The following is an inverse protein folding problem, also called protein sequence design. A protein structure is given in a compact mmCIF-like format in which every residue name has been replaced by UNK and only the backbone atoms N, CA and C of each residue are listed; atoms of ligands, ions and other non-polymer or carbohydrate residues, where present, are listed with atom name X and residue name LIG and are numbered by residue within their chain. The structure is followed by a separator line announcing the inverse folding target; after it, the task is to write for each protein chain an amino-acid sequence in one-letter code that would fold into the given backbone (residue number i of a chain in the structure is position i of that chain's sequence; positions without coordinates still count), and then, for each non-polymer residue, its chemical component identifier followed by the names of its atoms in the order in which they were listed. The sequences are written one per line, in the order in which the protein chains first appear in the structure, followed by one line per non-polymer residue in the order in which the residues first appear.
data_IF_631227160236
#
_entry.id   IF_631227160236
#
_cell.length_a   1.000
_cell.length_b   1.000
_cell.length_c   1.000
_cell.angle_alpha   90.00
_cell.angle_beta   90.00
_cell.angle_gamma   90.00
#
_symmetry.space_group_name_H-M   'P 1'
#
loop_
_entity.id
_entity.type
_entity.pdbx_description
1 polymer ?
#
# COMPACT_ATOMS: atom_id res chain seq x y z
N UNK A 1 -4.48 -19.83 11.67
CA UNK A 1 -3.73 -21.18 11.52
C UNK A 1 -4.60 -21.61 12.91
N UNK A 2 -5.39 -22.64 12.58
CA UNK A 2 -5.64 -23.68 11.83
C UNK A 2 -7.03 -24.20 11.60
N UNK A 3 -8.17 -24.12 10.07
CA UNK A 3 -9.28 -24.47 10.15
C UNK A 3 -8.94 -25.89 9.40
N UNK A 4 -9.60 -26.88 10.17
CA UNK A 4 -10.09 -28.22 9.60
C UNK A 4 -11.56 -28.07 8.62
N UNK A 5 -11.72 -28.53 7.11
CA UNK A 5 -13.06 -28.47 6.35
C UNK A 5 -12.73 -29.81 6.59
N UNK A 6 -14.19 -30.17 6.71
CA UNK A 6 -15.12 -31.58 6.38
C UNK A 6 -16.02 -30.86 4.87
N UNK A 7 -16.29 -31.16 4.35
CA UNK A 7 -17.31 -31.72 2.67
C UNK A 7 -17.87 -32.90 3.10
N UNK A 8 -19.33 -32.85 3.38
CA UNK A 8 -19.80 -34.24 3.35
C UNK A 8 -20.76 -33.89 1.89
N UNK A 9 -20.51 -35.17 1.18
CA UNK A 9 -21.59 -35.26 -0.38
C UNK A 9 -23.17 -35.39 -0.06
N UNK A 10 -23.62 -35.04 -0.95
CA UNK A 10 -24.64 -35.50 -1.60
C UNK A 10 -25.32 -34.50 -2.35
N UNK A 11 -25.23 -35.02 -3.72
CA UNK A 11 -25.99 -34.24 -4.75
C UNK A 11 -27.06 -33.25 -4.46
N UNK A 12 -25.91 -31.94 -5.41
CA UNK A 12 -27.41 -31.13 -6.24
C UNK A 12 -26.53 -29.20 -6.25
N UNK A 13 -26.58 -29.14 -7.26
CA UNK A 13 -26.22 -28.01 -7.82
C UNK A 13 -26.82 -27.27 -7.24
N UNK A 14 -25.92 -25.97 -6.83
CA UNK A 14 -26.32 -24.48 -6.83
C UNK A 14 -25.41 -23.85 -7.22
N UNK A 15 -25.53 -22.46 -7.90
CA UNK A 15 -25.08 -21.55 -8.56
C UNK A 15 -24.85 -20.39 -6.91
N UNK A 16 -23.84 -19.60 -7.54
CA UNK A 16 -23.39 -18.50 -7.46
C UNK A 16 -24.39 -17.75 -6.82
N UNK A 17 -24.51 -17.16 -6.23
CA UNK A 17 -24.93 -15.57 -5.76
C UNK A 17 -25.62 -15.40 -4.26
N UNK A 18 -24.66 -14.47 -3.32
CA UNK A 18 -24.64 -13.61 -1.68
C UNK A 18 -24.90 -14.51 -1.02
N UNK A 19 -24.36 -14.32 -0.56
CA UNK A 19 -23.82 -14.91 1.58
C UNK A 19 -23.24 -13.68 2.10
N UNK A 20 -24.30 -13.36 2.76
CA UNK A 20 -24.08 -12.28 4.21
C UNK A 20 -23.15 -13.13 4.98
N UNK A 21 -22.42 -12.79 5.79
CA UNK A 21 -22.20 -13.29 7.43
C UNK A 21 -22.63 -12.76 8.65
N UNK A 22 -23.81 -13.20 9.18
CA UNK A 22 -24.51 -13.19 10.17
C UNK A 22 -23.13 -13.27 11.68
N UNK A 23 -23.21 -12.03 11.90
CA UNK A 23 -21.82 -11.56 12.80
C UNK A 23 -22.97 -11.83 14.20
N UNK A 24 -22.70 -13.17 15.15
CA UNK A 24 -22.70 -12.54 16.49
C UNK A 24 -23.39 -11.19 17.29
N UNK A 25 -24.75 -11.46 17.77
CA UNK A 25 -25.08 -10.81 18.71
C UNK A 25 -24.29 -10.22 19.86
N UNK A 26 -23.62 -9.71 19.83
CA UNK A 26 -22.59 -8.64 21.26
C UNK A 26 -23.39 -7.85 21.37
N UNK A 27 -24.12 -7.83 22.32
CA UNK A 27 -24.95 -6.39 23.24
C UNK A 27 -24.22 -5.07 23.58
N UNK A 28 -24.35 -4.34 22.84
CA UNK A 28 -22.93 -2.98 23.51
C UNK A 28 -24.18 -1.94 23.02
N UNK A 29 -25.18 -1.55 24.08
CA UNK A 29 -25.57 -0.39 24.81
C UNK A 29 -25.41 0.71 23.65
N UNK A 30 -25.78 1.35 22.31
CA UNK A 30 -26.00 2.30 21.62
C UNK A 30 -27.00 3.66 22.27
N UNK A 31 -26.23 4.29 22.79
CA UNK A 31 -27.39 5.66 22.63
C UNK A 31 -26.40 6.63 21.43
N UNK A 32 -27.57 6.63 20.54
CA UNK A 32 -27.91 7.17 19.80
C UNK A 32 -28.20 8.78 20.38
N UNK A 33 -27.19 9.92 19.94
CA UNK A 33 -27.75 10.61 19.94
C UNK A 33 -28.29 11.09 18.20
N UNK A 34 -29.65 11.21 18.64
CA UNK A 34 -30.42 12.29 17.80
C UNK A 34 -30.10 13.71 17.41
N UNK A 35 -29.39 14.14 16.27
CA UNK A 35 -29.83 15.34 16.03
C UNK A 35 -31.54 15.39 15.05
N UNK A 36 -31.93 16.51 15.58
CA UNK A 36 -33.18 16.95 15.73
C UNK A 36 -33.49 16.99 13.73
N UNK A 37 -34.28 15.40 13.65
CA UNK A 37 -34.90 15.63 12.38
C UNK A 37 -36.65 15.65 13.11
N UNK A 38 -37.07 16.77 13.29
CA UNK A 38 -38.39 17.13 13.70
C UNK A 38 -39.30 17.34 12.34
N UNK A 39 -39.77 16.04 11.40
CA UNK A 39 -40.54 16.37 10.80
C UNK A 39 -41.76 16.98 11.26
N UNK A 40 -41.64 18.39 10.70
CA UNK A 40 -43.06 19.43 10.63
C UNK A 40 -43.67 18.66 9.34
N UNK A 41 -44.88 18.41 10.23
CA UNK A 41 -45.90 17.48 9.09
C UNK A 41 -47.05 16.55 9.69
N UNK A 42 -47.51 17.08 10.85
CA UNK A 42 -49.02 16.41 11.02
C UNK A 42 -49.54 16.68 12.60
N UNK A 43 -50.20 17.89 12.48
CA UNK A 43 -51.11 18.12 13.62
C UNK A 43 -52.09 18.58 12.75
N UNK A 44 -53.19 17.82 12.10
CA UNK A 44 -54.52 18.43 12.17
C UNK A 44 -55.46 19.47 12.69
N UNK A 45 -55.82 19.93 11.28
CA UNK A 45 -56.94 20.72 11.38
C UNK A 45 -57.63 19.84 11.86
N UNK A 46 -58.86 20.07 12.76
CA UNK A 46 -60.53 19.13 12.59
C UNK A 46 -60.69 19.87 14.69
N UNK A 47 -61.61 20.97 14.19
CA UNK A 47 -62.72 21.07 14.64
C UNK A 47 -63.13 23.09 14.97
N UNK A 48 -63.59 23.25 13.10
CA UNK A 48 -64.37 24.38 13.26
C UNK A 48 -65.28 24.11 12.03
N UNK A 49 -66.27 22.74 12.46
CA UNK A 49 -67.35 22.87 11.05
C UNK A 49 -69.10 22.28 11.82
N UNK A 50 -69.56 23.25 13.04
CA UNK A 50 -70.69 22.78 13.63
C UNK A 50 -71.21 24.16 14.43
N UNK A 51 -72.73 24.67 14.29
CA UNK A 51 -73.19 25.52 14.74
C UNK A 51 -73.30 27.02 14.45
N UNK A 52 -73.76 26.92 12.74
CA UNK A 52 -74.34 28.16 12.01
C UNK A 52 -75.51 27.56 11.29
N UNK A 53 -77.11 27.42 12.53
CA UNK A 53 -78.03 27.57 12.05
C UNK A 53 -79.01 27.66 12.87
N UNK A 54 -79.54 29.26 12.89
CA UNK A 54 -80.64 30.00 12.97
C UNK A 54 -81.89 29.10 13.38
N UNK A 55 -82.45 29.01 14.23
CA UNK A 55 -84.03 29.82 14.46
C UNK A 55 -84.35 30.49 15.37
N UNK A 56 -85.17 31.43 15.20
CA UNK A 56 -85.99 32.74 15.48
C UNK A 56 -87.06 32.37 16.53
N UNK A 57 -87.52 32.68 17.71
CA UNK A 57 -88.77 32.67 18.74
C UNK A 57 -88.55 33.51 19.28
N UNK A 58 -89.65 34.65 19.06
CA UNK A 58 -89.78 35.42 19.97
C UNK A 58 -90.71 35.06 20.87
N UNK A 59 -90.47 35.38 22.20
CA UNK A 59 -91.60 35.44 23.28
C UNK A 59 -91.12 36.34 24.53
N UNK A 60 -91.23 37.59 24.70
CA UNK A 60 -92.24 38.94 25.95
C UNK A 60 -91.40 38.52 27.35
N UNK A 61 -91.32 39.54 27.39
CA UNK A 61 -91.10 39.78 29.63
C UNK A 61 -90.47 39.34 30.28
N UNK A 62 -89.82 40.99 31.01
CA UNK A 62 -89.94 41.27 32.53
C UNK A 62 -88.62 40.57 33.09
N UNK A 63 -88.09 41.91 33.56
CA UNK A 63 -87.31 41.95 35.33
C UNK A 63 -86.01 41.54 35.60
N UNK A 64 -84.63 42.34 36.13
CA UNK A 64 -84.24 43.20 36.76
C UNK A 64 -83.54 41.37 36.93
N UNK A 65 -82.17 40.80 36.48
CA UNK A 65 -81.19 40.43 37.45
C UNK A 65 -79.77 40.46 36.45
N UNK A 66 -78.47 41.02 36.68
CA UNK A 66 -77.62 41.49 35.98
C UNK A 66 -76.54 39.66 36.23
N UNK A 67 -76.58 39.07 34.95
CA UNK A 67 -76.12 38.46 34.56
C UNK A 67 -74.65 37.85 35.43
N UNK A 68 -74.40 36.93 36.00
CA UNK A 68 -73.20 35.81 36.98
C UNK A 68 -72.31 35.30 36.03
N UNK A 69 -72.82 35.59 34.36
CA UNK A 69 -71.65 35.09 33.54
C UNK A 69 -70.64 36.10 32.88
N UNK A 70 -70.75 37.44 32.98
CA UNK A 70 -70.09 38.22 32.56
C UNK A 70 -68.51 38.76 33.51
N UNK A 71 -68.20 38.84 34.78
CA UNK A 71 -67.11 38.41 35.15
C UNK A 71 -66.39 37.06 34.88
N UNK A 72 -66.92 36.01 34.30
CA UNK A 72 -66.10 34.94 33.92
C UNK A 72 -65.88 34.41 33.34
N UNK A 73 -66.47 35.60 32.09
CA UNK A 73 -65.52 35.91 30.55
C UNK A 73 -64.54 36.72 30.71
N UNK A 74 -64.73 38.04 31.38
CA UNK A 74 -63.71 38.89 31.25
C UNK A 74 -62.39 38.47 32.44
N UNK A 75 -62.52 37.06 33.06
CA UNK A 75 -61.47 36.72 33.49
C UNK A 75 -60.86 35.34 32.97
N UNK A 76 -61.63 34.78 31.92
CA UNK A 76 -61.42 33.71 31.12
C UNK A 76 -60.64 34.31 29.86
N UNK A 77 -60.58 35.80 29.18
CA UNK A 77 -60.30 36.56 28.56
C UNK A 77 -59.19 37.03 28.79
N UNK A 78 -58.78 37.42 30.00
CA UNK A 78 -57.51 37.70 30.81
C UNK A 78 -56.73 36.57 30.89
N UNK A 79 -57.30 35.71 31.20
CA UNK A 79 -56.55 34.19 31.55
C UNK A 79 -56.16 33.73 30.44
N UNK A 80 -56.79 33.90 29.15
CA UNK A 80 -56.15 33.11 27.63
C UNK A 80 -55.47 34.31 26.82
N UNK A 81 -55.62 35.56 27.64
CA UNK A 81 -54.70 36.56 27.18
C UNK A 81 -52.68 36.46 27.73
N UNK A 82 -53.26 36.04 29.04
CA UNK A 82 -52.53 35.45 29.55
C UNK A 82 -51.33 34.01 29.53
N UNK A 83 -52.21 33.22 28.68
CA UNK A 83 -51.85 31.62 28.62
C UNK A 83 -51.06 32.14 27.08
N UNK A 84 -51.07 33.00 26.61
CA UNK A 84 -50.84 33.09 24.83
C UNK A 84 -49.41 33.79 24.91
N UNK A 85 -48.90 34.55 26.34
CA UNK A 85 -47.64 35.40 26.43
C UNK A 85 -46.74 34.34 27.17
N UNK A 86 -47.43 33.59 27.63
CA UNK A 86 -46.39 32.84 28.73
C UNK A 86 -46.00 31.45 27.48
N UNK A 87 -47.03 31.01 26.66
CA UNK A 87 -47.07 30.06 25.73
C UNK A 87 -45.98 30.64 24.45
N UNK A 88 -46.08 31.69 24.24
CA UNK A 88 -45.17 32.41 23.21
C UNK A 88 -44.01 32.66 23.83
N UNK A 89 -43.58 33.27 25.01
CA UNK A 89 -42.35 33.08 25.76
C UNK A 89 -41.47 32.06 25.97
N UNK A 90 -42.44 30.66 26.28
CA UNK A 90 -41.69 29.16 26.20
C UNK A 90 -41.38 28.89 25.27
N UNK A 91 -42.28 29.19 23.92
CA UNK A 91 -41.78 28.82 22.51
C UNK A 91 -40.45 29.92 22.05
N UNK A 92 -40.81 31.29 22.20
CA UNK A 92 -38.92 31.52 21.88
C UNK A 92 -37.98 31.51 22.96
N UNK A 93 -38.17 30.80 23.96
CA UNK A 93 -37.01 30.77 24.98
C UNK A 93 -36.90 29.18 24.38
N UNK A 94 -37.52 28.20 23.71
CA UNK A 94 -37.48 26.96 23.17
C UNK A 94 -36.69 27.37 21.92
N UNK A 95 -37.31 28.05 20.88
CA UNK A 95 -36.87 28.43 19.97
C UNK A 95 -35.39 29.23 19.84
N UNK A 96 -34.79 30.06 21.23
CA UNK A 96 -33.33 30.49 21.21
C UNK A 96 -32.83 29.34 22.04
N UNK A 97 -32.95 28.78 22.85
CA UNK A 97 -32.91 27.18 23.49
C UNK A 97 -32.30 25.96 22.43
N UNK A 98 -33.28 25.97 21.06
CA UNK A 98 -32.39 25.21 20.29
C UNK A 98 -31.56 25.82 19.17
N UNK A 99 -31.69 27.41 18.95
CA UNK A 99 -30.51 28.14 18.63
C UNK A 99 -29.59 27.82 19.36
N UNK A 100 -29.32 27.83 20.90
CA UNK A 100 -28.09 27.64 21.63
C UNK A 100 -27.68 25.92 21.21
N UNK A 101 -28.61 24.89 21.61
CA UNK A 101 -28.14 23.74 21.04
C UNK A 101 -27.49 22.87 19.80
N UNK A 102 -27.59 23.41 18.26
CA UNK A 102 -27.01 23.28 17.88
C UNK A 102 -25.68 23.77 16.93
N UNK A 103 -24.86 23.19 18.07
CA UNK A 103 -23.35 23.12 17.99
C UNK A 103 -22.87 22.10 17.16
N UNK A 104 -21.71 22.61 16.19
CA UNK A 104 -21.42 21.83 14.94
C UNK A 104 -20.39 21.34 15.78
N UNK A 105 -20.87 19.56 15.98
CA UNK A 105 -19.54 18.53 16.67
C UNK A 105 -17.91 18.94 16.13
N UNK A 106 -17.17 19.08 17.55
CA UNK A 106 -15.86 19.42 17.19
C UNK A 106 -15.02 18.23 16.61
N UNK A 107 -13.77 18.24 16.16
CA UNK A 107 -13.08 16.99 15.50
C UNK A 107 -12.22 16.00 16.96
N UNK A 108 -12.48 14.92 16.41
CA UNK A 108 -11.79 14.35 17.72
C UNK A 108 -10.26 13.55 17.33
N UNK A 109 -9.26 12.98 18.02
CA UNK A 109 -8.40 12.23 17.99
C UNK A 109 -7.36 13.63 16.57
N UNK A 110 -6.95 14.46 16.98
CA UNK A 110 -6.69 15.32 16.62
C UNK A 110 -4.93 15.01 16.54
N UNK A 111 -4.15 14.27 15.64
CA UNK A 111 -2.90 13.81 15.80
C UNK A 111 -2.06 14.41 14.67
N UNK A 112 -0.85 14.36 15.11
CA UNK A 112 -0.14 14.67 14.02
C UNK A 112 1.12 13.37 13.35
N UNK A 113 0.92 13.23 12.37
CA UNK A 113 1.55 11.71 11.40
C UNK A 113 2.90 12.66 10.62
N UNK A 114 4.25 11.90 11.47
CA UNK A 114 5.06 12.27 10.65
C UNK A 114 5.86 11.13 10.10
N UNK A 115 6.52 11.41 8.85
CA UNK A 115 7.24 10.12 8.03
C UNK A 115 8.27 10.82 7.48
N UNK A 116 9.83 10.94 7.86
CA UNK A 116 11.06 11.73 7.17
C UNK A 116 10.51 12.98 6.97
N UNK A 117 10.11 13.23 8.31
CA UNK A 117 10.26 15.15 8.22
C UNK A 117 9.21 15.52 7.89
N UNK A 118 8.43 15.03 7.09
CA UNK A 118 7.27 15.73 6.69
C UNK A 118 6.13 15.08 7.59
N UNK A 119 4.93 16.23 8.00
CA UNK A 119 4.33 16.33 8.75
C UNK A 119 2.72 16.97 8.24
N UNK A 120 1.91 15.58 9.11
CA UNK A 120 0.15 16.22 8.49
C UNK A 120 -0.39 15.55 9.75
N UNK A 121 -1.04 17.13 9.68
CA UNK A 121 -2.20 16.81 10.79
C UNK A 121 -3.82 16.38 10.59
N UNK A 122 -3.98 15.52 11.70
CA UNK A 122 -4.81 14.26 10.65
C UNK A 122 -6.00 14.13 12.67
N UNK A 123 -7.28 13.69 12.04
CA UNK A 123 -8.45 13.94 12.75
C UNK A 123 -9.11 12.82 12.10
N UNK A 124 -10.37 12.65 13.08
CA UNK A 124 -12.05 11.79 12.97
C UNK A 124 -12.63 12.78 13.07
N UNK A 125 -14.05 13.13 12.38
CA UNK A 125 -15.07 13.47 12.58
C UNK A 125 -16.12 13.61 13.86
N UNK A 126 -16.28 14.55 13.96
CA UNK A 126 -17.27 14.74 15.26
C UNK A 126 -18.57 13.72 15.34
N UNK A 127 -18.94 12.85 15.94
CA UNK A 127 -19.91 12.12 16.40
C UNK A 127 -21.06 13.14 15.92
N UNK A 128 -22.48 12.60 14.79
CA UNK A 128 -22.94 13.60 14.14
C UNK A 128 -22.98 14.95 13.07
N UNK A 129 -21.75 15.13 12.85
CA UNK A 129 -21.65 15.79 12.02
C UNK A 129 -22.01 15.82 10.27
N UNK A 130 -22.78 17.30 10.07
CA UNK A 130 -23.29 16.96 8.60
C UNK A 130 -22.79 16.99 7.66
N UNK A 131 -22.74 16.27 6.22
CA UNK A 131 -21.75 15.97 5.27
C UNK A 131 -21.00 16.95 4.08
N UNK A 132 -21.23 17.75 4.57
CA UNK A 132 -21.03 18.92 4.14
C UNK A 132 -19.90 20.03 4.86
N UNK A 133 -19.17 19.47 5.79
CA UNK A 133 -18.40 20.01 7.23
C UNK A 133 -17.48 20.39 6.21
N UNK A 134 -16.18 21.54 6.85
CA UNK A 134 -15.45 21.94 6.37
C UNK A 134 -14.55 22.05 7.34
N UNK A 135 -13.14 22.25 7.37
CA UNK A 135 -12.41 21.99 8.69
C UNK A 135 -11.35 23.26 8.19
N UNK A 136 -10.89 23.92 9.33
CA UNK A 136 -9.52 24.93 8.93
C UNK A 136 -8.67 24.71 10.10
N UNK A 137 -7.52 24.72 10.07
CA UNK A 137 -6.40 24.20 10.42
C UNK A 137 -5.32 25.87 11.31
N UNK A 138 -5.26 25.84 12.61
CA UNK A 138 -4.24 26.86 13.01
C UNK A 138 -2.69 25.75 13.34
N UNK A 139 -2.00 26.71 13.80
CA UNK A 139 -0.52 26.37 14.23
C UNK A 139 -0.29 27.70 15.43
N UNK A 140 0.15 26.86 16.56
CA UNK A 140 0.56 27.70 17.67
C UNK A 140 2.27 28.54 17.48
N UNK A 141 2.00 29.70 17.36
CA UNK A 141 3.51 30.15 17.01
C UNK A 141 4.42 30.91 18.42
N UNK A 142 4.99 30.16 19.15
CA UNK A 142 5.59 30.57 20.44
C UNK A 142 6.65 31.57 20.23
N UNK A 143 7.05 32.48 19.07
CA UNK A 143 7.50 33.49 19.29
C UNK A 143 6.62 34.59 19.50
N UNK A 144 5.41 34.55 18.71
CA UNK A 144 3.99 35.22 18.97
C UNK A 144 3.04 35.17 20.23
N UNK A 145 2.78 34.31 20.54
CA UNK A 145 2.06 33.75 21.35
C UNK A 145 0.89 33.53 20.77
N UNK A 146 0.64 33.26 19.88
CA UNK A 146 -0.87 33.26 18.92
C UNK A 146 -0.72 32.49 18.10
N UNK A 147 -2.19 31.97 18.24
CA UNK A 147 -2.64 30.95 16.64
C UNK A 147 -2.32 32.13 15.50
N UNK A 148 -1.72 30.97 14.45
CA UNK A 148 -1.99 31.44 12.97
C UNK A 148 -2.64 30.75 12.18
N UNK A 149 -3.45 30.98 11.34
CA UNK A 149 -4.21 30.04 10.05
C UNK A 149 -2.69 29.27 9.24
N UNK A 150 -3.09 28.09 9.37
CA UNK A 150 -2.25 27.18 8.26
C UNK A 150 -3.16 27.92 6.37
N UNK A 151 -2.14 28.20 5.45
CA UNK A 151 -2.76 28.98 4.35
C UNK A 151 -3.17 28.08 3.45
N UNK A 152 -3.04 26.80 3.43
CA UNK A 152 -3.50 25.83 2.50
C UNK A 152 -4.62 24.67 3.48
N UNK A 153 -4.74 25.09 4.32
CA UNK A 153 -6.03 24.55 5.22
C UNK A 153 -6.23 25.25 5.91
N UNK A 154 -7.10 26.52 4.82
CA UNK A 154 -8.35 27.32 5.36
C UNK A 154 -9.59 26.63 5.25
N UNK A 155 -9.52 25.87 4.21
CA UNK A 155 -10.68 25.11 4.08
C UNK A 155 -10.51 23.89 3.41
N UNK A 156 -11.02 22.65 4.35
CA UNK A 156 -10.67 21.75 3.72
C UNK A 156 -12.00 20.43 4.06
N UNK A 157 -11.69 19.79 2.90
CA UNK A 157 -13.09 18.43 2.68
C UNK A 157 -13.02 17.16 3.68
N UNK A 158 -13.92 16.76 4.05
CA UNK A 158 -14.07 15.59 4.65
C UNK A 158 -12.68 14.58 4.59
N UNK A 159 -11.62 14.48 5.62
CA UNK A 159 -10.64 13.11 5.15
C UNK A 159 -9.77 13.55 4.84
N UNK A 160 -9.97 14.79 4.36
CA UNK A 160 -8.13 16.01 3.80
C UNK A 160 -7.56 16.08 4.86
N UNK A 161 -6.32 15.69 5.00
CA UNK A 161 -5.18 16.17 5.88
C UNK A 161 -4.85 17.51 5.71
N UNK A 162 -3.99 18.33 6.56
CA UNK A 162 -4.05 19.25 6.76
C UNK A 162 -2.11 18.86 6.53
N UNK A 163 -1.55 19.38 5.63
CA UNK A 163 0.31 19.68 5.26
C UNK A 163 1.09 20.51 6.23
N UNK A 164 1.55 20.20 7.78
CA UNK A 164 1.95 21.07 8.60
C UNK A 164 3.48 21.46 8.63
N UNK A 165 4.50 20.74 7.19
CA UNK A 165 5.87 20.18 6.87
C UNK A 165 6.30 21.74 6.80
N UNK A 166 5.73 22.96 6.34
CA UNK A 166 6.20 24.33 6.35
C UNK A 166 5.92 25.26 7.70
N UNK A 167 5.14 24.42 8.43
CA UNK A 167 4.57 25.21 9.41
C UNK A 167 5.31 24.97 10.29
N UNK A 168 5.88 23.85 10.73
CA UNK A 168 6.61 23.08 11.42
C UNK A 168 8.34 23.03 10.97
N UNK A 169 8.77 23.84 10.64
CA UNK A 169 10.38 24.52 10.34
C UNK A 169 11.05 23.90 11.07
N UNK A 170 10.85 23.99 12.67
CA UNK A 170 12.36 23.94 13.73
C UNK A 170 11.78 22.66 13.59
N UNK A 171 12.86 21.68 13.65
CA UNK A 171 13.12 20.12 13.67
C UNK A 171 13.09 19.95 15.58
N UNK A 172 13.79 21.10 16.29
CA UNK A 172 13.86 20.93 17.45
C UNK A 172 13.16 20.94 18.47
N UNK A 173 11.87 21.63 18.06
CA UNK A 173 10.98 22.64 18.97
C UNK A 173 9.79 21.92 18.80
N UNK A 174 9.11 22.00 20.08
CA UNK A 174 7.72 21.19 20.11
C UNK A 174 6.89 22.29 19.60
N UNK A 175 5.92 21.99 18.36
CA UNK A 175 4.64 22.56 18.04
C UNK A 175 3.45 22.33 18.41
N UNK A 176 2.47 22.83 17.98
CA UNK A 176 0.99 22.23 18.36
C UNK A 176 -0.08 23.06 17.40
N UNK A 177 -0.95 22.03 17.01
CA UNK A 177 -1.83 22.50 15.70
C UNK A 177 -3.34 22.44 16.64
N UNK A 178 -4.11 23.04 15.93
CA UNK A 178 -5.53 22.95 16.14
C UNK A 178 -6.42 23.03 14.71
N UNK A 179 -7.61 22.16 15.13
CA UNK A 179 -8.55 22.31 13.88
C UNK A 179 -9.99 22.45 14.61
N UNK A 180 -10.68 22.99 13.73
CA UNK A 180 -12.41 23.41 14.32
C UNK A 180 -12.65 22.97 13.13
N UNK A 181 -14.20 22.45 12.93
CA UNK A 181 -14.90 22.05 11.87
C UNK A 181 -15.97 23.47 11.48
N UNK A 182 -16.40 23.90 10.32
CA UNK A 182 -17.37 24.50 10.06
C UNK A 182 -18.22 24.19 8.68
N UNK A 183 -19.52 25.84 9.06
CA UNK A 183 -20.10 25.54 8.00
C UNK A 183 -20.58 26.82 7.55
N UNK A 184 -21.25 27.35 6.69
CA UNK A 184 -21.74 28.78 6.34
C UNK A 184 -22.20 29.25 7.48
N UNK A 185 -22.85 28.84 8.90
CA UNK A 185 -23.73 29.29 9.47
C UNK A 185 -23.02 29.15 10.96
N UNK A 186 -22.32 27.89 11.25
CA UNK A 186 -22.01 27.53 12.53
C UNK A 186 -20.78 26.78 12.59
N UNK A 187 -19.90 27.06 13.70
CA UNK A 187 -18.24 26.67 13.85
C UNK A 187 -18.36 25.68 15.45
N UNK A 188 -18.04 24.78 15.10
CA UNK A 188 -17.00 23.91 16.27
C UNK A 188 -16.30 25.00 17.61
N UNK A 189 -16.32 23.99 18.66
CA UNK A 189 -14.96 24.27 19.75
C UNK A 189 -13.43 24.16 18.62
N UNK A 190 -12.72 24.54 18.82
CA UNK A 190 -11.30 24.54 18.56
C UNK A 190 -10.93 22.58 19.18
N UNK A 191 -9.86 21.85 18.32
CA UNK A 191 -9.35 20.66 18.80
C UNK A 191 -8.49 20.83 18.58
N UNK A 192 -7.38 20.72 20.06
CA UNK A 192 -5.92 20.98 19.64
C UNK A 192 -4.82 19.38 19.44
N UNK A 193 -4.23 19.65 19.03
CA UNK A 193 -3.55 18.35 18.90
C UNK A 193 -2.49 17.65 19.99
N UNK A 194 -1.68 17.03 20.52
CA UNK A 194 -0.66 16.79 21.71
C UNK A 194 0.37 17.65 21.04
N UNK A 195 1.27 18.53 22.15
CA UNK A 195 2.75 18.66 21.90
C UNK A 195 3.26 17.63 20.87
N UNK A 196 4.27 18.02 19.10
CA UNK A 196 5.16 17.33 18.56
C UNK A 196 6.48 17.69 18.68
N UNK A 197 7.07 17.07 18.93
CA UNK A 197 8.44 17.32 18.63
C UNK A 197 8.73 16.68 17.20
N UNK A 198 9.44 17.35 16.12
CA UNK A 198 9.97 16.53 14.37
C UNK A 198 10.52 15.51 14.79
N UNK A 199 11.78 15.27 15.76
CA UNK A 199 13.21 14.81 15.72
C UNK A 199 12.62 13.77 16.60
N UNK A 200 11.84 13.43 17.81
CA UNK A 200 12.04 12.72 18.78
C UNK A 200 10.30 11.58 18.28
N UNK A 201 9.37 12.42 17.50
CA UNK A 201 8.37 11.54 17.23
C UNK A 201 7.90 11.28 15.41
N UNK A 202 9.42 11.53 14.66
CA UNK A 202 8.93 11.53 13.57
C UNK A 202 9.25 9.88 13.25
N UNK A 203 8.93 8.99 12.62
CA UNK A 203 9.20 8.02 12.11
C UNK A 203 10.21 8.26 10.81
N UNK A 204 11.67 7.16 10.65
CA UNK A 204 12.02 7.01 9.42
C UNK A 204 11.37 6.64 8.44
N UNK A 205 10.80 6.39 7.86
CA UNK A 205 10.24 5.44 7.00
C UNK A 205 10.70 4.18 5.89
N UNK A 206 10.45 3.74 5.47
CA UNK A 206 11.05 2.25 4.49
C UNK A 206 12.44 3.48 3.71
N UNK A 207 13.53 2.63 3.38
CA UNK A 207 14.12 3.22 1.96
C UNK A 207 13.92 3.13 0.75
N UNK A 208 14.37 3.13 -0.14
CA UNK A 208 14.14 3.00 -1.67
C UNK A 208 15.01 1.90 -1.89
N UNK A 209 14.60 0.99 -2.55
CA UNK A 209 15.84 -0.28 -2.59
C UNK A 209 15.68 -1.15 -3.85
N UNK A 210 16.64 -1.28 -4.51
CA UNK A 210 16.86 -1.96 -6.21
C UNK A 210 17.87 -2.79 -5.71
N UNK A 211 17.45 -4.11 -6.45
CA UNK A 211 17.58 -5.45 -6.33
C UNK A 211 17.87 -6.15 -7.33
N UNK A 212 19.26 -6.94 -7.93
CA UNK A 212 19.74 -7.62 -9.14
C UNK A 212 20.58 -8.53 -8.93
N UNK A 213 20.60 -9.47 -9.78
CA UNK A 213 21.79 -10.59 -9.57
C UNK A 213 23.02 -10.46 -10.68
N UNK A 214 24.04 -10.99 -9.76
CA UNK A 214 25.21 -10.43 -11.10
C UNK A 214 25.98 -11.99 -10.98
N UNK A 215 25.70 -13.13 -11.19
CA UNK A 215 26.65 -14.46 -11.09
C UNK A 215 26.18 -14.56 -9.36
N UNK A 216 26.93 -14.93 -8.91
CA UNK A 216 26.93 -15.80 -7.29
C UNK A 216 27.32 -14.76 -6.80
N UNK A 217 25.94 -13.31 -6.90
CA UNK A 217 26.08 -12.33 -5.91
C UNK A 217 24.58 -11.49 -5.96
N UNK A 218 24.27 -10.58 -5.29
CA UNK A 218 23.20 -9.22 -5.64
C UNK A 218 23.96 -8.23 -5.40
N UNK A 219 23.56 -7.45 -6.49
CA UNK A 219 23.76 -5.80 -6.50
C UNK A 219 22.64 -5.27 -5.86
N UNK A 220 22.69 -4.31 -4.40
CA UNK A 220 22.02 -3.70 -3.94
C UNK A 220 22.31 -2.18 -3.52
N UNK A 221 20.81 -1.66 -4.44
CA UNK A 221 21.29 -0.21 -4.39
C UNK A 221 20.45 0.45 -3.22
N UNK A 222 20.73 0.77 -2.40
CA UNK A 222 20.24 1.92 -1.13
C UNK A 222 19.92 3.13 -1.38
N UNK A 223 18.60 3.63 -1.55
CA UNK A 223 19.05 5.47 -1.54
C UNK A 223 17.96 5.82 -0.44
N UNK A 224 17.67 6.81 0.65
CA UNK A 224 16.59 7.61 0.91
C UNK A 224 15.27 8.00 -0.09
N UNK A 225 14.21 7.37 0.58
CA UNK A 225 13.23 8.21 -0.50
C UNK A 225 13.17 9.34 -0.69
N UNK A 226 12.36 9.52 -1.76
CA UNK A 226 12.38 10.39 -2.87
C UNK A 226 11.34 11.70 -1.94
N UNK A 227 12.14 12.49 -0.78
CA UNK A 227 11.68 13.69 -0.50
C UNK A 227 12.06 14.77 -1.15
N UNK A 228 10.96 16.10 -1.17
CA UNK A 228 11.40 17.09 -1.75
C UNK A 228 10.88 18.22 -0.74
N UNK A 229 11.08 17.20 0.87
CA UNK A 229 10.99 18.44 1.70
C UNK A 229 12.52 19.49 2.24
N UNK A 230 11.80 20.07 3.14
CA UNK A 230 12.70 21.06 3.91
C UNK A 230 14.08 20.71 4.33
N UNK A 231 13.80 20.02 5.14
CA UNK A 231 14.79 18.82 5.56
C UNK A 231 15.85 17.49 5.17
N UNK A 232 15.98 18.08 3.53
CA UNK A 232 16.28 16.68 2.81
C UNK A 232 17.86 16.30 3.73
N UNK A 233 19.00 17.07 3.94
CA UNK A 233 20.05 16.89 4.19
C UNK A 233 19.93 16.24 5.46
N UNK A 234 18.93 16.73 6.56
CA UNK A 234 18.83 15.27 7.77
C UNK A 234 18.01 13.95 7.75
N UNK A 235 17.42 14.18 6.46
CA UNK A 235 17.07 12.83 6.08
C UNK A 235 17.85 12.16 5.18
N UNK A 236 18.33 12.53 4.26
CA UNK A 236 19.60 11.46 4.18
C UNK A 236 20.65 11.23 5.32
N UNK A 237 21.25 12.01 6.29
CA UNK A 237 21.56 11.76 7.43
C UNK A 237 21.32 10.28 8.27
N UNK A 238 19.61 10.88 7.70
CA UNK A 238 18.78 9.10 8.96
C UNK A 238 19.45 7.96 7.74
N UNK A 239 19.37 7.86 6.57
CA UNK A 239 19.75 6.90 5.52
C UNK A 239 20.93 6.51 5.20
N UNK A 240 22.17 7.13 5.96
CA UNK A 240 23.39 6.29 6.10
C UNK A 240 23.91 5.37 6.02
N UNK A 241 23.35 4.48 6.88
CA UNK A 241 23.65 3.00 7.54
C UNK A 241 22.16 2.19 7.39
N UNK A 242 22.46 0.87 6.69
CA UNK A 242 21.31 0.05 7.16
C UNK A 242 21.83 -1.19 8.13
N UNK A 243 20.84 -1.71 7.84
CA UNK A 243 20.87 -3.12 8.83
C UNK A 243 20.21 -4.24 7.82
N UNK A 244 20.80 -5.31 6.76
CA UNK A 244 19.87 -5.77 5.50
C UNK A 244 20.05 -7.14 6.33
N UNK A 245 18.89 -7.72 6.06
CA UNK A 245 18.80 -9.16 6.24
C UNK A 245 18.32 -9.75 5.46
N UNK A 246 18.93 -10.99 4.27
CA UNK A 246 18.82 -11.66 3.38
C UNK A 246 18.41 -13.09 3.65
N UNK A 247 17.47 -13.38 3.20
CA UNK A 247 16.99 -14.53 3.47
C UNK A 247 17.21 -15.65 1.83
N UNK A 248 17.44 -16.47 1.98
CA UNK A 248 17.14 -17.53 1.05
C UNK A 248 15.97 -17.92 1.21
N UNK A 249 15.00 -18.19 -0.19
CA UNK A 249 14.03 -18.23 -0.28
C UNK A 249 13.50 -20.28 0.12
N UNK A 250 14.23 -20.64 -0.35
CA UNK A 250 13.74 -22.54 -0.97
C UNK A 250 14.33 -22.70 0.78
N UNK A 251 15.06 -22.22 2.04
CA UNK A 251 15.49 -23.12 3.02
C UNK A 251 15.36 -21.73 4.53
N UNK A 252 15.00 -20.81 3.91
CA UNK A 252 15.30 -19.48 4.46
C UNK A 252 16.16 -19.52 5.56
N UNK A 253 17.15 -19.79 5.60
CA UNK A 253 18.54 -19.50 5.18
C UNK A 253 19.16 -17.99 5.53
N UNK A 254 19.16 -17.36 6.95
CA UNK A 254 19.16 -16.08 6.51
C UNK A 254 20.13 -15.47 7.08
N UNK A 255 21.06 -14.13 6.98
CA UNK A 255 22.26 -13.32 7.44
C UNK A 255 21.97 -11.91 7.68
N UNK A 256 22.46 -11.65 8.05
CA UNK A 256 22.23 -9.89 8.30
C UNK A 256 23.66 -9.35 7.86
N UNK A 257 23.69 -8.11 6.75
CA UNK A 257 24.96 -7.47 7.11
C UNK A 257 24.26 -6.08 7.11
N UNK A 258 25.55 -5.42 7.51
CA UNK A 258 25.94 -3.50 7.25
C UNK A 258 26.02 -3.24 5.65
N UNK A 259 25.23 -2.31 5.30
CA UNK A 259 25.18 -1.40 4.13
C UNK A 259 25.18 0.03 4.30
N UNK A 260 25.82 0.66 3.59
CA UNK A 260 25.91 1.96 3.54
C UNK A 260 24.93 2.11 2.50
N UNK A 261 24.23 3.99 2.57
CA UNK A 261 23.70 4.76 1.08
C UNK A 261 24.36 4.02 -0.42
N UNK A 262 23.47 3.83 -1.17
CA UNK A 262 24.28 3.90 -2.44
C UNK A 262 24.39 2.29 -2.74
N UNK A 263 25.27 1.87 -3.19
CA UNK A 263 25.70 0.33 -3.52
C UNK A 263 26.82 -0.39 -3.54
N UNK A 264 25.85 -1.70 -2.78
CA UNK A 264 26.92 -2.40 -1.93
C UNK A 264 26.17 -4.19 -2.50
N UNK A 265 28.04 -4.77 -2.70
CA UNK A 265 28.05 -5.71 -3.72
C UNK A 265 27.67 -6.79 -2.28
N UNK A 266 26.57 -8.29 -2.18
CA UNK A 266 26.59 -9.18 -1.48
C UNK A 266 27.06 -10.16 -1.97
N UNK A 267 28.16 -10.57 -1.69
CA UNK A 267 28.95 -11.94 -2.60
C UNK A 267 28.65 -12.99 -1.70
N UNK A 268 29.46 -14.51 -2.45
CA UNK A 268 29.66 -15.53 -1.97
C UNK A 268 28.29 -15.89 -2.12
N UNK A 269 27.29 -16.06 -2.77
CA UNK A 269 25.72 -16.40 -2.91
C UNK A 269 25.93 -18.31 -3.77
N UNK A 270 24.83 -18.71 -3.37
CA UNK A 270 24.88 -19.80 -4.19
C UNK A 270 23.73 -19.08 -5.42
N UNK A 271 24.63 -19.52 -6.80
CA UNK A 271 24.58 -19.95 -8.08
C UNK A 271 22.80 -20.17 -8.37
N UNK A 272 22.42 -19.65 -8.98
CA UNK A 272 20.35 -19.89 -9.48
C UNK A 272 19.93 -19.57 -8.29
N UNK A 273 19.67 -19.47 -7.02
CA UNK A 273 18.85 -19.57 -6.14
C UNK A 273 18.45 -18.00 -5.77
N UNK A 274 16.83 -17.96 -5.42
CA UNK A 274 16.28 -17.11 -5.02
C UNK A 274 16.81 -16.17 -3.69
N UNK A 275 17.31 -15.19 -3.19
CA UNK A 275 17.20 -14.42 -1.76
C UNK A 275 16.09 -13.14 -1.87
N UNK A 276 15.88 -13.26 -0.82
CA UNK A 276 15.03 -11.84 -0.76
C UNK A 276 15.26 -11.25 0.32
N UNK A 277 14.90 -9.54 0.41
CA UNK A 277 16.41 -8.30 1.21
C UNK A 277 15.01 -7.86 1.77
N UNK A 278 15.64 -7.49 3.44
CA UNK A 278 14.75 -5.79 3.82
C UNK A 278 15.97 -5.27 4.36
N UNK A 279 15.23 -4.06 4.07
CA UNK A 279 16.66 -3.24 4.69
C UNK A 279 16.00 -2.21 5.85
N UNK A 280 16.43 -2.14 6.80
CA UNK A 280 16.19 -1.30 8.17
C UNK A 280 17.04 -0.43 7.98
N UNK A 281 16.64 1.23 7.88
CA UNK A 281 17.29 2.40 8.02
C UNK A 281 18.01 2.75 9.59
N UNK A 282 19.24 3.19 9.76
CA UNK A 282 20.04 2.93 10.88
C UNK A 282 20.34 4.53 11.37
N UNK A 283 19.22 5.58 12.10
CA UNK A 283 19.45 6.52 12.43
C UNK A 283 20.15 7.05 13.18
N UNK A 284 21.35 7.67 13.45
CA UNK A 284 22.32 7.97 14.80
C UNK A 284 21.39 8.97 16.36
N UNK A 285 20.42 8.73 15.69
CA UNK A 285 19.28 9.32 17.10
C UNK A 285 18.33 8.04 17.23
N UNK A 286 17.77 7.15 18.56
CA UNK A 286 16.66 6.73 18.87
C UNK A 286 15.62 7.14 18.20
N UNK A 287 15.42 7.19 16.66
CA UNK A 287 14.26 7.54 16.08
C UNK A 287 13.37 5.97 15.90
N UNK A 288 12.03 5.87 16.25
CA UNK A 288 11.71 4.97 14.85
C UNK A 288 11.57 4.99 13.74
N UNK A 289 12.08 4.08 13.53
CA UNK A 289 12.86 3.06 12.20
C UNK A 289 11.67 1.84 11.25
N UNK A 290 11.44 2.15 9.98
CA UNK A 290 10.58 1.07 9.82
C UNK A 290 11.20 0.45 8.49
N UNK A 291 11.40 -0.68 8.35
CA UNK A 291 12.12 -1.56 7.22
C UNK A 291 11.26 -1.66 6.38
N UNK A 292 12.03 -1.91 4.87
CA UNK A 292 11.92 -2.08 3.95
C UNK A 292 10.48 -3.26 3.95
N UNK A 293 10.08 -3.66 2.91
CA UNK A 293 9.13 -4.77 1.92
C UNK A 293 10.20 -5.59 1.89
N UNK A 294 9.74 -7.16 1.33
CA UNK A 294 10.81 -7.98 1.04
C UNK A 294 10.78 -7.97 -0.55
N UNK A 295 12.59 -7.32 -1.09
CA UNK A 295 13.05 -7.35 -2.12
C UNK A 295 13.32 -8.47 -2.54
N UNK A 296 13.32 -9.31 -3.89
CA UNK A 296 13.78 -10.78 -4.14
C UNK A 296 14.17 -10.21 -5.20
N UNK A 297 15.39 -11.32 -5.68
CA UNK A 297 16.14 -11.71 -6.92
C UNK A 297 16.77 -12.65 -6.71
N UNK A 298 17.12 -12.95 -7.83
CA UNK A 298 17.78 -14.73 -8.65
C UNK A 298 19.20 -14.14 -8.80
N UNK A 299 20.07 -14.89 -8.19
CA UNK A 299 21.60 -15.16 -8.82
C UNK A 299 21.53 -15.90 -9.96
N UNK A 300 22.46 -15.00 -10.99
CA UNK A 300 22.50 -15.97 -11.90
C UNK A 300 23.14 -17.23 -11.74
N UNK A 301 22.65 -18.30 -13.00
CA UNK A 301 23.11 -20.06 -13.35
C UNK A 301 24.41 -20.07 -13.05
N UNK A 302 25.36 -20.76 -12.86
CA UNK A 302 26.54 -21.11 -12.89
C UNK A 302 26.82 -20.75 -14.48
N UNK A 303 27.47 -20.03 -15.08
CA UNK A 303 28.13 -20.18 -16.29
C UNK A 303 29.37 -21.71 -16.46
N UNK A 304 28.14 -22.92 -16.99
CA UNK A 304 29.28 -23.88 -17.11
C UNK A 304 30.92 -23.35 -17.22
N UNK A 305 31.91 -22.88 -17.05
CA UNK A 305 33.02 -22.51 -17.13
C UNK A 305 33.10 -22.80 -18.28
N UNK A 306 34.08 -22.04 -19.60
CA UNK A 306 34.39 -22.67 -20.77
C UNK A 306 35.79 -23.33 -20.32
N UNK A 307 36.49 -23.33 -19.22
CA UNK A 307 37.78 -23.97 -19.27
C UNK A 307 37.75 -25.26 -19.19
N UNK A 308 36.54 -26.28 -18.13
CA UNK A 308 35.91 -28.18 -18.17
C UNK A 308 35.57 -28.39 -20.01
N UNK A 309 34.96 -27.00 -20.31
CA UNK A 309 34.46 -27.74 -22.06
C UNK A 309 35.64 -27.51 -23.23
N UNK A 310 36.56 -26.52 -22.63
CA UNK A 310 37.75 -26.41 -23.02
C UNK A 310 38.38 -27.71 -23.22
N UNK A 311 38.71 -28.01 -21.74
CA UNK A 311 39.91 -28.72 -21.66
C UNK A 311 39.24 -30.58 -21.78
N UNK A 312 38.21 -30.60 -21.83
CA UNK A 312 37.44 -32.03 -22.48
C UNK A 312 37.61 -32.11 -23.88
N UNK A 313 37.28 -30.74 -24.92
CA UNK A 313 37.63 -30.75 -26.34
C UNK A 313 38.88 -30.71 -26.47
N UNK A 314 40.23 -30.37 -25.73
CA UNK A 314 41.93 -30.37 -25.91
C UNK A 314 41.80 -32.32 -25.80
N UNK A 315 41.21 -32.61 -24.54
CA UNK A 315 41.26 -34.00 -24.51
C UNK A 315 40.98 -34.88 -25.71
N UNK A 316 40.00 -34.86 -26.16
CA UNK A 316 39.65 -35.41 -27.02
C UNK A 316 39.96 -35.29 -28.35
N UNK A 317 40.43 -34.30 -28.54
CA UNK A 317 41.26 -33.48 -29.63
C UNK A 317 42.65 -34.51 -30.14
N UNK A 318 43.20 -34.43 -28.42
CA UNK A 318 44.80 -35.58 -28.03
C UNK A 318 44.20 -36.82 -28.41
N UNK A 319 42.76 -37.31 -28.12
CA UNK A 319 42.88 -38.74 -28.27
C UNK A 319 42.81 -39.11 -29.44
N UNK A 320 42.08 -38.35 -30.59
CA UNK A 320 41.99 -38.87 -31.91
C UNK A 320 43.60 -38.32 -32.61
N UNK A 321 44.43 -37.52 -31.81
CA UNK A 321 45.12 -37.13 -32.94
C UNK A 321 46.40 -38.37 -32.69
N UNK A 322 46.08 -39.71 -31.17
CA UNK A 322 46.67 -40.60 -30.96
C UNK A 322 46.21 -42.02 -31.49
N UNK A 323 45.29 -41.65 -31.80
CA UNK A 323 44.35 -42.82 -32.50
C UNK A 323 44.90 -42.69 -34.29
N UNK A 324 45.04 -41.46 -34.71
CA UNK A 324 45.31 -41.07 -35.95
C UNK A 324 46.55 -41.73 -36.11
N UNK A 325 47.61 -41.09 -35.47
CA UNK A 325 48.78 -41.75 -35.90
C UNK A 325 49.03 -43.26 -35.44
N UNK A 326 48.34 -43.83 -34.66
CA UNK A 326 48.70 -45.35 -34.66
C UNK A 326 48.00 -45.90 -35.87
N UNK A 327 47.25 -45.29 -36.76
CA UNK A 327 46.39 -45.92 -37.92
C UNK A 327 46.88 -45.61 -39.01
N UNK A 328 48.03 -44.58 -39.05
CA UNK A 328 48.87 -43.89 -39.76
C UNK A 328 50.52 -45.01 -39.84
N UNK A 329 50.84 -45.17 -38.21
CA UNK A 329 51.92 -46.56 -38.34
C UNK A 329 51.38 -47.73 -38.65
N UNK A 330 50.08 -48.54 -38.40
CA UNK A 330 49.42 -49.62 -39.03
C UNK A 330 49.34 -49.74 -40.24
N UNK A 331 48.86 -48.77 -41.41
CA UNK A 331 48.45 -48.53 -42.88
C UNK A 331 49.87 -48.68 -43.11
N UNK A 332 51.13 -47.72 -42.38
CA UNK A 332 52.41 -47.52 -43.28
C UNK A 332 53.33 -49.35 -43.04
N UNK A 333 52.73 -49.54 -41.56
CA UNK A 333 53.38 -51.08 -41.75
C UNK A 333 52.89 -52.29 -42.23
N UNK A 334 51.64 -51.83 -42.78
CA UNK A 334 51.22 -52.99 -43.76
C UNK A 334 51.32 -52.95 -45.15
N UNK A 335 51.85 -51.39 -45.35
CA UNK A 335 52.28 -51.10 -46.72
C UNK A 335 53.52 -51.43 -47.06
N UNK A 336 54.36 -51.32 -45.81
CA UNK A 336 56.06 -51.55 -45.86
C UNK A 336 55.39 -53.14 -46.21
N UNK A 337 55.07 -54.22 -45.47
CA UNK A 337 54.74 -55.46 -45.65
C UNK A 337 54.54 -55.81 -46.53
N UNK A 338 53.54 -55.27 -47.68
CA UNK A 338 52.57 -55.70 -48.60
C UNK A 338 53.66 -55.41 -49.58
N UNK A 339 54.86 -54.16 -49.35
CA UNK A 339 55.87 -54.28 -50.65
C UNK A 339 56.85 -55.06 -50.60
N UNK A 340 57.13 -55.58 -49.34
CA UNK A 340 58.22 -56.35 -48.90
C UNK A 340 57.58 -57.79 -49.66
N UNK A 341 56.30 -58.34 -49.24
CA UNK A 341 55.52 -59.34 -50.34
C UNK A 341 55.88 -59.92 -51.68
N UNK A 342 55.09 -58.28 -51.78
CA UNK A 342 55.70 -57.98 -53.41
C UNK A 342 57.10 -58.01 -54.59
N UNK A 343 57.96 -57.86 -53.69
CA UNK A 343 59.35 -58.15 -53.84
C UNK A 343 59.94 -59.77 -53.88
N UNK A 344 59.28 -60.00 -52.71
CA UNK A 344 59.64 -61.37 -53.18
C UNK A 344 59.05 -62.79 -53.50
N UNK A 345 58.51 -61.66 -54.49
CA UNK A 345 57.73 -62.98 -55.43
C UNK A 345 57.66 -62.29 -57.19
N UNK A 346 59.05 -61.70 -56.81
CA UNK A 346 59.85 -61.39 -58.48
C UNK A 346 60.97 -62.17 -58.34
N UNK A 347 61.49 -63.17 -58.73
CA UNK A 347 62.68 -63.75 -58.94
C UNK A 347 62.42 -63.85 -60.53
N UNK A 348 64.13 -63.72 -60.78
CA UNK A 348 64.82 -63.64 -62.09
C UNK A 348 65.28 -64.70 -62.11
N UNK A 349 65.69 -65.69 -63.15
CA UNK A 349 66.55 -66.79 -63.85
C UNK A 349 66.01 -68.01 -64.30
N UNK A 350 65.59 -68.55 -65.00
CA UNK A 350 66.10 -69.65 -66.38
C UNK A 350 66.32 -69.51 -67.60
N UNK A 351 67.32 -70.24 -67.24
CA UNK A 351 68.09 -69.62 -68.73
C UNK A 351 68.11 -70.61 -69.92
N UNK A 352 67.56 -70.28 -71.09
CA UNK A 352 67.51 -70.53 -72.69
C UNK A 352 68.29 -72.09 -72.81
N UNK A 353 67.99 -73.07 -73.97
CA UNK A 353 68.86 -73.89 -74.37
C UNK A 353 68.69 -73.96 -76.32
N UNK A 354 69.66 -73.41 -76.84
CA UNK A 354 70.38 -73.36 -78.22
C UNK A 354 70.42 -74.78 -78.62
N UNK A 355 70.15 -74.77 -79.87
CA UNK A 355 70.20 -74.61 -81.43
C UNK A 355 69.70 -75.01 -82.52
N UNK A 356 69.28 -74.47 -83.50
CA UNK A 356 69.12 -74.86 -85.15
C UNK A 356 68.63 -75.84 -85.85
N UNK A 357 67.55 -75.84 -86.54
CA UNK A 357 67.61 -76.05 -87.78
C UNK A 357 66.42 -76.10 -88.78
N UNK A 358 66.27 -75.16 -89.74
CA UNK A 358 65.56 -75.22 -91.02
C UNK A 358 63.97 -74.98 -91.15
N UNK A 359 64.11 -74.76 -92.34
CA UNK A 359 63.34 -74.58 -93.63
C UNK A 359 62.22 -73.36 -93.13
N UNK A 360 62.69 -72.36 -94.41
CA UNK A 360 61.92 -72.26 -95.70
C UNK A 360 60.30 -71.59 -95.35
N UNK A 361 59.15 -70.91 -96.07
CA UNK A 361 59.19 -70.57 -96.65
C UNK A 361 57.79 -69.36 -96.74
N UNK A 362 58.31 -68.19 -97.24
CA UNK A 362 57.46 -67.21 -98.39
C UNK A 362 56.36 -67.86 -99.01
N UNK A 363 55.01 -67.62 -99.68
CA UNK A 363 54.81 -66.63 -100.44
C UNK A 363 53.56 -65.83 -99.75
N UNK A 364 53.67 -64.52 -99.65
CA UNK A 364 52.76 -64.32 -101.01
C UNK A 364 51.45 -63.51 -101.21
N UNK A 365 50.38 -62.81 -100.70
CA UNK A 365 49.17 -62.95 -101.48
C UNK A 365 48.31 -61.45 -101.08
N UNK A 366 48.40 -60.42 -101.66
CA UNK A 366 47.70 -59.36 -102.25
C UNK A 366 47.11 -58.55 -101.75
#
# INVERSE_FOLDING_TARGET
MNALRFCASHGGVCTDSKWKPLLHQQEKSSSKPSCCHVHLLSLSCTCLHSVLHERTYDAKHADGKTNKCQHSALVMMRMMSKQHWILRTWLFLYLLVQKVYCFLPAPQNVTVISFNLEHKLTWRLGPGSPPFVHFRVQVYRNKRKLWVPVSNCSDLQMGEPCDLTTSFKNVYGYHLAQVQSFTTDHESNWTSSKFFHPLLETTVGPPVVSLTGCGNCLLLQLSPPTSRGLHHGLVEYFFREYTVNVSRTRDKAQFTIRASSGETLINYLETGAQYCITALPLPNINMKALPSGPHCAFTSQESVGTVPVILGLLCVLLVLAILGSAALISNGQLHHLHKHLSRTMKTPGAQEPSAAYMLALEPRGT
#
